data_IF_985529312106
#
_entry.id   IF_985529312106
#
_cell.length_a   1.000
_cell.length_b   1.000
_cell.length_c   1.000
_cell.angle_alpha   90.00
_cell.angle_beta   90.00
_cell.angle_gamma   90.00
#
_symmetry.space_group_name_H-M   'P 1'
#
loop_
_entity.id
_entity.type
_entity.pdbx_description
1 polymer ?
#
# COMPACT_ATOMS: atom_id res chain seq x y z
N UNK A 1 -41.07 -29.65 25.24
CA UNK A 1 -40.66 -29.57 23.91
C UNK A 1 -40.55 -27.62 23.74
N UNK A 2 -39.13 -27.45 24.12
CA UNK A 2 -38.63 -25.88 24.11
C UNK A 2 -37.47 -25.61 23.26
N UNK A 3 -38.40 -24.97 22.15
CA UNK A 3 -37.43 -24.64 21.06
C UNK A 3 -37.15 -23.02 21.36
N UNK A 4 -35.37 -23.22 21.94
CA UNK A 4 -34.94 -22.02 21.71
C UNK A 4 -34.48 -21.49 20.94
N UNK A 5 -35.01 -20.24 20.19
CA UNK A 5 -34.04 -19.67 19.09
C UNK A 5 -32.40 -18.99 19.53
N UNK A 6 -31.98 -19.36 18.56
CA UNK A 6 -30.65 -18.47 18.81
C UNK A 6 -30.42 -17.30 18.51
N UNK A 7 -30.12 -16.41 20.15
CA UNK A 7 -30.00 -15.28 19.69
C UNK A 7 -29.27 -13.89 18.64
N UNK A 8 -29.99 -13.51 18.07
CA UNK A 8 -29.30 -12.64 16.87
C UNK A 8 -28.23 -11.06 16.91
N UNK A 9 -27.45 -11.43 18.14
CA UNK A 9 -26.87 -10.59 18.72
C UNK A 9 -25.42 -10.54 18.63
N UNK A 10 -25.03 -11.34 17.63
CA UNK A 10 -23.30 -11.62 17.00
C UNK A 10 -23.36 -11.40 16.18
N UNK A 11 -24.71 -11.15 15.14
CA UNK A 11 -24.36 -10.94 13.55
C UNK A 11 -24.45 -9.09 13.56
N UNK A 12 -25.13 -7.95 14.34
CA UNK A 12 -25.20 -6.68 14.54
C UNK A 12 -24.00 -6.22 14.93
N UNK A 13 -22.76 -7.01 15.43
CA UNK A 13 -21.71 -6.28 16.41
C UNK A 13 -20.89 -6.82 15.27
N UNK A 14 -20.89 -7.44 14.02
CA UNK A 14 -19.79 -7.82 13.17
C UNK A 14 -20.32 -7.06 12.12
N UNK A 15 -21.00 -6.78 11.76
CA UNK A 15 -21.79 -5.38 10.59
C UNK A 15 -21.32 -4.16 10.86
N UNK A 16 -21.52 -3.64 12.44
CA UNK A 16 -20.96 -2.87 12.75
C UNK A 16 -19.24 -2.01 12.70
N UNK A 17 -18.63 -3.26 12.73
CA UNK A 17 -17.21 -3.42 12.88
C UNK A 17 -16.83 -3.05 11.57
N UNK A 18 -17.46 -3.61 10.37
CA UNK A 18 -16.69 -3.89 9.10
C UNK A 18 -17.27 -2.39 8.40
N UNK A 19 -18.49 -1.61 8.79
CA UNK A 19 -18.73 -0.54 8.11
C UNK A 19 -17.94 0.90 9.00
N UNK A 20 -17.04 0.27 9.92
CA UNK A 20 -16.08 1.14 10.62
C UNK A 20 -14.48 1.05 10.06
N UNK A 21 -14.33 0.28 9.70
CA UNK A 21 -12.78 -0.18 8.57
C UNK A 21 -12.88 0.42 7.36
N UNK A 22 -14.17 0.19 6.72
CA UNK A 22 -14.19 0.88 5.75
C UNK A 22 -14.34 2.71 5.61
N UNK A 23 -14.85 3.04 6.76
CA UNK A 23 -14.98 5.01 6.84
C UNK A 23 -13.51 5.14 7.23
N UNK A 24 -12.71 3.86 8.31
CA UNK A 24 -11.16 4.46 8.69
C UNK A 24 -10.61 4.80 7.10
N UNK A 25 -10.31 3.69 6.35
CA UNK A 25 -10.05 4.22 5.41
C UNK A 25 -10.06 4.99 4.09
N UNK A 26 -11.77 5.22 4.02
CA UNK A 26 -11.89 6.38 3.66
C UNK A 26 -11.27 7.82 4.37
N UNK A 27 -11.30 8.24 5.54
CA UNK A 27 -10.89 8.59 6.25
C UNK A 27 -9.62 9.34 6.04
N UNK A 28 -8.83 8.37 6.25
CA UNK A 28 -7.35 8.34 6.76
C UNK A 28 -6.74 8.45 4.56
N UNK A 29 -7.53 8.07 3.25
CA UNK A 29 -7.39 8.50 2.41
C UNK A 29 -7.67 10.48 2.18
N UNK A 30 -8.89 10.80 2.36
CA UNK A 30 -9.31 11.95 2.01
C UNK A 30 -8.71 12.72 3.25
N UNK A 31 -8.33 12.40 4.48
CA UNK A 31 -7.17 13.59 5.24
C UNK A 31 -5.66 13.29 4.69
N UNK A 32 -5.18 12.83 4.16
CA UNK A 32 -4.06 12.70 2.99
C UNK A 32 -4.13 13.41 2.01
N UNK A 33 -5.37 13.29 1.27
CA UNK A 33 -5.66 14.13 -0.51
C UNK A 33 -5.44 15.92 0.07
N UNK A 34 -6.21 15.91 1.30
CA UNK A 34 -6.13 17.51 1.92
C UNK A 34 -4.91 17.71 2.12
N UNK A 35 -3.76 17.21 3.09
CA UNK A 35 -2.57 17.39 3.41
C UNK A 35 -1.43 17.14 2.03
N UNK A 36 -1.94 16.40 1.26
CA UNK A 36 -1.36 16.70 -0.32
C UNK A 36 -1.45 18.05 -0.99
N UNK A 37 -2.93 18.60 -1.25
CA UNK A 37 -2.71 19.76 -1.07
C UNK A 37 -2.31 20.78 -1.36
N UNK A 38 -2.76 20.76 0.10
CA UNK A 38 -1.88 21.78 0.72
C UNK A 38 0.05 21.63 0.71
N UNK A 39 0.36 20.66 0.83
CA UNK A 39 1.90 20.72 0.52
C UNK A 39 1.87 20.92 -1.09
N UNK A 40 1.33 20.90 -2.05
CA UNK A 40 1.44 20.47 -3.28
C UNK A 40 1.58 22.38 -3.96
N UNK A 41 0.24 22.97 -2.88
CA UNK A 41 0.35 24.42 -3.64
C UNK A 41 1.64 25.14 -2.45
N UNK A 42 1.91 24.28 -1.19
CA UNK A 42 3.35 25.34 -0.56
C UNK A 42 4.40 24.97 -1.51
N UNK A 43 4.56 23.35 -2.37
CA UNK A 43 5.49 23.66 -3.24
C UNK A 43 5.76 24.22 -4.56
N UNK A 44 4.65 24.43 -5.07
CA UNK A 44 4.89 25.67 -6.12
C UNK A 44 4.38 26.85 -5.84
N UNK A 45 4.41 27.02 -4.77
CA UNK A 45 4.63 28.92 -4.56
C UNK A 45 6.03 28.61 -3.93
N UNK A 46 7.01 27.69 -3.73
CA UNK A 46 8.39 27.37 -3.29
C UNK A 46 8.93 27.85 -4.56
N UNK A 47 8.17 26.72 -5.84
CA UNK A 47 9.23 27.03 -7.15
C UNK A 47 8.87 28.39 -7.73
N UNK A 48 7.70 29.23 -7.20
CA UNK A 48 7.93 30.71 -7.96
C UNK A 48 9.14 31.67 -7.58
N UNK A 49 10.00 31.15 -6.55
CA UNK A 49 10.85 31.81 -6.04
C UNK A 49 12.04 31.46 -7.22
N UNK A 50 12.04 30.95 -8.20
CA UNK A 50 12.74 30.94 -9.15
C UNK A 50 12.79 32.00 -9.95
N UNK A 51 11.27 33.17 -10.03
CA UNK A 51 11.08 34.65 -10.36
C UNK A 51 11.19 35.60 -9.33
N UNK A 52 11.84 35.30 -8.17
CA UNK A 52 12.15 35.85 -7.30
C UNK A 52 11.49 36.34 -5.85
N UNK A 53 11.67 36.42 -4.92
CA UNK A 53 11.38 36.57 -3.90
C UNK A 53 9.53 37.64 -4.17
N UNK A 54 9.75 38.68 -4.53
CA UNK A 54 8.32 39.58 -5.08
C UNK A 54 6.99 38.41 -5.52
N UNK A 55 7.66 37.67 -6.48
CA UNK A 55 5.81 36.42 -7.01
C UNK A 55 5.46 35.45 -6.19
N UNK A 56 7.07 35.13 -5.24
CA UNK A 56 6.66 34.00 -4.10
C UNK A 56 5.58 35.04 -2.87
N UNK A 57 6.17 36.21 -2.66
CA UNK A 57 5.32 36.71 -1.50
C UNK A 57 3.58 37.31 -1.68
N UNK A 58 3.43 37.61 -3.56
CA UNK A 58 2.07 37.86 -4.00
C UNK A 58 1.45 36.29 -4.55
N UNK A 59 2.00 34.55 -4.32
CA UNK A 59 1.58 33.93 -4.62
C UNK A 59 1.08 33.63 -3.33
N UNK A 60 1.76 33.75 -2.17
CA UNK A 60 1.46 33.51 -0.64
C UNK A 60 0.19 34.23 -0.41
N UNK A 61 0.06 35.31 -0.53
CA UNK A 61 -1.27 36.10 0.30
C UNK A 61 -2.40 34.95 -0.68
N UNK A 62 -2.30 34.92 -1.01
CA UNK A 62 -3.53 33.85 -2.06
C UNK A 62 -3.67 32.25 -1.55
N UNK A 63 -2.41 31.68 -1.02
CA UNK A 63 -2.15 30.63 -0.55
C UNK A 63 -3.11 30.49 0.85
N UNK A 64 -2.30 32.21 2.07
CA UNK A 64 -2.38 32.20 2.96
C UNK A 64 -4.13 32.53 3.10
N UNK A 65 -4.86 33.13 2.40
CA UNK A 65 -6.35 33.78 2.38
C UNK A 65 -7.12 32.58 2.57
N UNK A 66 -6.73 31.51 1.67
CA UNK A 66 -7.25 29.75 1.77
C UNK A 66 -6.63 29.26 3.18
N UNK A 67 -5.86 29.03 3.23
CA UNK A 67 -5.21 28.06 4.39
C UNK A 67 -4.92 28.71 5.88
N UNK A 68 -4.75 29.78 5.66
CA UNK A 68 -5.40 30.52 7.12
C UNK A 68 -6.54 31.17 7.88
N UNK A 69 -7.67 31.00 6.48
CA UNK A 69 -9.17 31.19 7.35
C UNK A 69 -9.52 30.05 7.89
N UNK A 70 -10.30 30.81 8.69
CA UNK A 70 -10.79 29.69 9.96
C UNK A 70 -11.01 28.38 9.43
N UNK A 71 -11.95 28.15 7.88
CA UNK A 71 -12.22 27.07 7.32
C UNK A 71 -10.73 26.50 6.91
N UNK A 72 -10.01 27.12 6.29
CA UNK A 72 -8.97 26.22 5.48
C UNK A 72 -8.73 25.33 6.76
N UNK A 73 -7.97 26.64 8.04
CA UNK A 73 -7.32 25.91 9.60
C UNK A 73 -7.89 24.84 9.85
N UNK A 74 -9.21 24.84 10.04
CA UNK A 74 -9.96 23.50 10.90
C UNK A 74 -9.41 22.14 9.58
N UNK A 75 -9.88 22.30 8.45
CA UNK A 75 -9.46 21.58 7.67
C UNK A 75 -8.18 20.99 7.60
N UNK A 76 -6.91 21.65 7.74
CA UNK A 76 -5.72 21.39 7.61
C UNK A 76 -5.81 20.34 8.31
N UNK A 77 -5.52 20.90 9.82
CA UNK A 77 -5.48 20.97 11.63
C UNK A 77 -6.16 19.52 11.33
N UNK A 78 -7.64 19.47 11.66
CA UNK A 78 -8.07 18.59 11.38
C UNK A 78 -8.10 17.35 10.26
N UNK A 79 -7.72 17.30 9.28
CA UNK A 79 -7.02 16.42 8.23
C UNK A 79 -5.65 15.83 8.83
N UNK A 80 -4.40 16.28 9.07
CA UNK A 80 -3.45 16.32 9.86
C UNK A 80 -3.67 15.33 11.02
N UNK A 81 -5.01 15.30 12.02
CA UNK A 81 -5.22 14.76 13.76
C UNK A 81 -5.77 13.19 12.95
N UNK A 82 -6.47 13.56 11.58
CA UNK A 82 -7.51 12.95 11.40
C UNK A 82 -6.48 11.35 10.99
N UNK A 83 -5.29 12.10 9.84
CA UNK A 83 -4.53 11.19 9.35
C UNK A 83 -3.40 10.59 10.14
N UNK A 84 -2.96 11.34 10.93
CA UNK A 84 -1.77 10.99 12.15
C UNK A 84 -2.60 10.00 13.39
N UNK A 85 -3.51 9.91 13.69
CA UNK A 85 -4.42 8.78 14.91
C UNK A 85 -4.63 7.61 13.77
N UNK A 86 -5.22 7.72 12.71
CA UNK A 86 -5.72 6.79 11.94
C UNK A 86 -4.48 6.18 11.06
N UNK A 87 -3.07 6.54 10.87
CA UNK A 87 -1.95 5.69 10.49
C UNK A 87 -1.32 5.51 11.78
N UNK A 88 -1.48 5.96 12.74
CA UNK A 88 -0.76 5.37 14.39
C UNK A 88 -1.36 4.14 14.39
N UNK A 89 -3.00 4.38 14.27
CA UNK A 89 -3.93 2.89 14.91
C UNK A 89 -3.79 2.08 13.63
N UNK A 90 -3.46 2.23 13.07
CA UNK A 90 -2.85 1.65 11.81
C UNK A 90 -1.26 0.83 11.83
N UNK A 91 -0.53 1.26 12.30
CA UNK A 91 1.01 0.89 13.05
C UNK A 91 0.35 -0.01 13.88
N UNK A 92 0.22 0.01 15.12
CA UNK A 92 -0.42 -0.46 16.36
C UNK A 92 -0.96 -1.76 15.94
N UNK A 93 -1.88 -1.64 14.72
CA UNK A 93 -2.65 -2.79 14.49
C UNK A 93 -1.78 -3.78 14.11
N UNK A 94 -0.80 -3.69 13.12
CA UNK A 94 -0.02 -4.30 12.58
C UNK A 94 0.60 -5.56 13.52
N UNK A 95 0.36 -6.63 12.50
CA UNK A 95 0.81 -7.96 13.23
C UNK A 95 1.93 -8.48 12.75
N UNK A 96 2.14 -7.77 11.67
CA UNK A 96 3.70 -8.64 10.99
C UNK A 96 4.70 -6.92 10.72
N UNK A 97 5.97 -7.49 10.62
CA UNK A 97 6.74 -6.45 10.13
C UNK A 97 7.67 -6.74 9.09
N UNK A 98 7.42 -8.16 8.67
CA UNK A 98 7.76 -8.82 7.33
C UNK A 98 6.99 -7.99 6.18
N UNK A 99 7.20 -7.22 5.46
CA UNK A 99 6.67 -6.27 4.42
C UNK A 99 7.56 -5.78 3.56
N UNK A 100 6.88 -5.42 2.33
CA UNK A 100 7.48 -4.46 1.23
C UNK A 100 8.61 -3.10 1.51
N UNK A 101 9.56 -3.13 1.16
CA UNK A 101 10.47 -2.03 1.16
C UNK A 101 9.41 -1.16 1.27
N UNK A 102 8.51 -0.72 0.31
CA UNK A 102 8.07 0.20 -0.38
C UNK A 102 7.03 0.49 1.32
N UNK A 103 6.44 -0.65 2.07
CA UNK A 103 5.72 -0.45 2.68
C UNK A 103 6.53 0.31 4.28
N UNK A 104 7.39 0.04 4.07
CA UNK A 104 8.47 0.25 5.63
C UNK A 104 9.05 1.63 4.85
N UNK A 105 8.92 2.22 3.49
CA UNK A 105 9.65 3.37 3.43
C UNK A 105 8.51 4.67 3.53
N UNK A 106 7.43 4.64 3.24
CA UNK A 106 6.11 4.67 3.93
C UNK A 106 5.86 5.20 5.22
N UNK A 107 6.24 4.32 6.06
CA UNK A 107 6.18 4.17 7.46
C UNK A 107 7.14 4.81 8.33
N UNK A 108 8.48 4.71 7.47
CA UNK A 108 9.84 5.24 8.21
C UNK A 108 9.58 7.05 8.00
N UNK A 109 9.49 7.32 6.68
CA UNK A 109 8.75 8.82 6.08
C UNK A 109 8.10 9.31 7.09
N UNK A 110 6.93 8.57 7.34
CA UNK A 110 5.71 8.86 7.57
C UNK A 110 5.43 9.21 9.06
N UNK A 111 6.66 8.56 9.69
CA UNK A 111 6.91 8.78 11.29
C UNK A 111 8.40 10.15 11.33
N UNK A 112 8.24 10.22 10.46
CA UNK A 112 9.96 11.29 10.62
C UNK A 112 9.33 12.59 10.43
N UNK A 113 7.91 12.80 9.49
CA UNK A 113 7.57 13.91 9.17
C UNK A 113 7.33 14.56 10.23
N UNK A 114 6.56 14.41 11.60
CA UNK A 114 6.26 15.04 12.83
C UNK A 114 7.90 15.83 13.24
N UNK A 115 9.10 14.79 13.73
CA UNK A 115 9.81 15.24 13.62
C UNK A 115 11.20 16.42 12.95
N UNK A 116 10.52 16.75 11.63
CA UNK A 116 11.27 17.27 11.09
C UNK A 116 10.66 18.55 10.96
N UNK A 117 9.15 18.65 11.15
CA UNK A 117 7.99 19.43 10.27
C UNK A 117 8.13 20.82 11.61
N UNK A 118 7.90 19.81 12.95
CA UNK A 118 7.80 20.57 14.37
C UNK A 118 8.27 22.46 14.32
N UNK A 119 9.61 22.25 13.84
CA UNK A 119 10.29 23.62 14.01
C UNK A 119 9.98 24.71 12.96
N UNK A 120 10.09 24.00 11.41
CA UNK A 120 9.05 24.76 10.56
C UNK A 120 7.75 25.40 11.09
N UNK A 121 6.60 24.28 11.32
CA UNK A 121 5.36 24.67 11.43
C UNK A 121 5.22 26.16 12.53
N UNK A 122 6.28 25.64 13.75
CA UNK A 122 6.38 26.92 14.79
C UNK A 122 7.08 28.01 14.32
N UNK A 123 8.14 27.69 13.82
CA UNK A 123 9.10 29.10 13.50
C UNK A 123 8.56 29.76 11.85
N UNK A 124 6.95 29.45 11.53
CA UNK A 124 6.73 30.32 10.20
C UNK A 124 5.14 30.37 10.25
N UNK A 125 4.35 29.50 11.37
CA UNK A 125 2.83 29.77 11.67
C UNK A 125 2.60 30.45 12.57
N UNK A 126 3.02 29.25 13.78
CA UNK A 126 3.12 29.86 15.12
C UNK A 126 3.47 30.93 15.57
N UNK A 127 4.78 31.25 15.53
CA UNK A 127 5.51 32.68 16.09
C UNK A 127 4.40 33.96 15.65
N UNK A 128 4.06 33.82 14.02
CA UNK A 128 3.50 34.82 13.50
C UNK A 128 2.33 35.21 13.85
N UNK A 129 1.46 34.26 14.42
CA UNK A 129 0.10 34.25 14.80
C UNK A 129 -0.32 34.89 16.55
N UNK A 130 0.96 33.97 17.02
CA UNK A 130 1.10 34.27 18.61
C UNK A 130 1.90 35.55 19.03
N UNK A 131 2.88 35.72 18.35
CA UNK A 131 4.69 36.62 18.81
C UNK A 131 4.50 37.65 18.00
N UNK A 132 3.27 37.84 16.93
CA UNK A 132 3.50 38.69 15.98
C UNK A 132 4.54 38.76 15.33
N UNK A 133 5.22 37.62 14.69
CA UNK A 133 6.66 37.93 14.00
C UNK A 133 5.96 38.08 12.58
N UNK A 134 7.06 38.24 11.49
CA UNK A 134 6.69 38.82 10.22
C UNK A 134 6.89 37.82 10.00
N UNK A 135 6.18 37.36 8.76
CA UNK A 135 6.24 35.52 8.06
C UNK A 135 6.35 35.95 6.96
N UNK A 136 6.45 36.99 6.01
CA UNK A 136 6.74 37.33 4.83
C UNK A 136 8.19 36.74 4.17
N UNK A 137 8.16 36.20 3.17
CA UNK A 137 9.10 35.11 2.48
C UNK A 137 10.76 35.99 2.84
N UNK A 138 10.77 37.14 2.49
CA UNK A 138 11.96 37.60 2.84
C UNK A 138 12.50 37.85 4.28
N UNK A 139 11.74 37.73 5.08
CA UNK A 139 12.37 38.02 6.61
C UNK A 139 12.04 36.19 6.79
N UNK A 140 11.89 35.71 6.50
CA UNK A 140 11.51 33.94 6.97
C UNK A 140 12.78 33.56 6.27
N UNK A 141 13.00 33.63 5.06
CA UNK A 141 14.28 33.34 4.41
C UNK A 141 15.64 33.70 5.36
N UNK A 142 15.67 35.20 5.70
CA UNK A 142 16.88 35.33 6.61
C UNK A 142 17.21 34.43 7.94
N UNK A 143 16.65 33.87 8.56
CA UNK A 143 16.34 32.80 9.51
C UNK A 143 16.42 32.09 9.16
N UNK A 144 15.77 31.45 7.70
CA UNK A 144 16.72 29.97 7.30
C UNK A 144 17.24 29.19 5.89
N UNK A 145 18.61 30.37 5.94
CA UNK A 145 18.98 30.32 4.72
C UNK A 145 20.09 31.43 5.11
N UNK A 146 21.54 30.94 5.21
CA UNK A 146 21.61 29.29 4.73
C UNK A 146 21.70 28.20 5.52
N UNK A 147 21.91 28.59 6.61
CA UNK A 147 21.81 27.74 8.18
C UNK A 147 20.77 26.78 8.07
N UNK A 148 19.80 26.52 7.52
CA UNK A 148 18.92 25.48 7.60
C UNK A 148 18.71 24.81 6.22
N UNK A 149 19.26 25.02 5.54
CA UNK A 149 19.30 24.76 4.14
C UNK A 149 18.92 23.05 3.89
N UNK A 150 19.83 22.18 4.57
CA UNK A 150 20.05 21.16 4.87
C UNK A 150 18.33 20.32 5.19
N UNK A 151 18.15 20.57 6.59
CA UNK A 151 16.90 20.40 7.29
C UNK A 151 15.82 20.63 6.04
N UNK A 152 15.34 21.90 5.67
CA UNK A 152 14.35 22.30 4.83
C UNK A 152 14.28 21.54 3.45
N UNK A 153 15.59 20.66 2.87
CA UNK A 153 15.84 20.17 2.41
C UNK A 153 15.30 18.50 2.41
N UNK A 154 15.77 17.91 3.32
CA UNK A 154 15.06 16.73 3.64
C UNK A 154 13.76 16.98 4.12
N UNK A 155 13.39 17.92 4.68
CA UNK A 155 11.76 17.73 5.04
C UNK A 155 10.73 17.85 3.76
N UNK A 156 11.36 18.61 2.82
CA UNK A 156 10.62 18.06 1.47
C UNK A 156 10.89 17.57 0.81
N UNK A 157 11.70 16.45 1.46
CA UNK A 157 12.08 15.05 0.23
C UNK A 157 11.22 14.54 1.06
N UNK A 158 11.14 14.33 2.18
CA UNK A 158 10.27 13.10 3.56
C UNK A 158 9.24 13.76 3.11
N UNK A 159 8.87 14.39 3.19
CA UNK A 159 7.00 14.62 2.92
C UNK A 159 6.54 14.61 1.56
N UNK A 160 7.31 14.98 0.62
CA UNK A 160 6.85 14.74 -1.01
C UNK A 160 6.93 13.70 -1.12
N UNK A 161 8.07 12.46 -0.47
CA UNK A 161 8.31 11.28 -1.10
C UNK A 161 7.36 10.16 -0.06
N UNK A 162 6.63 10.55 0.94
CA UNK A 162 5.56 9.99 1.30
C UNK A 162 4.47 10.12 1.03
N UNK A 163 3.86 11.36 0.73
CA UNK A 163 2.99 11.84 -0.26
C UNK A 163 2.93 10.90 -1.48
N UNK A 164 3.85 10.80 -2.16
CA UNK A 164 3.98 9.97 -3.75
C UNK A 164 3.78 8.91 -3.46
N UNK A 165 4.82 7.90 -2.56
CA UNK A 165 3.91 6.80 -2.21
C UNK A 165 2.46 6.12 -2.01
N UNK A 166 2.21 7.08 -1.05
CA UNK A 166 0.56 6.98 -0.79
C UNK A 166 -0.09 7.44 -1.76
N UNK A 167 -0.15 8.09 -2.49
CA UNK A 167 -0.86 8.42 -3.99
C UNK A 167 -0.49 7.29 -4.97
N UNK A 168 0.77 6.62 -5.28
CA UNK A 168 0.64 5.74 -6.40
C UNK A 168 0.34 4.17 -5.24
N UNK A 169 -0.04 3.94 -4.14
CA UNK A 169 -0.66 2.99 -3.74
C UNK A 169 -2.09 3.04 -4.27
N UNK A 170 -2.45 4.41 -4.32
CA UNK A 170 -3.70 4.23 -4.74
C UNK A 170 -3.86 4.30 -6.16
N UNK A 171 -3.68 4.68 -6.94
CA UNK A 171 -3.45 4.95 -8.35
C UNK A 171 -2.86 3.54 -8.98
N UNK A 172 -2.33 2.95 -8.55
CA UNK A 172 -1.34 1.62 -9.31
C UNK A 172 -2.38 0.48 -9.15
N UNK A 173 -3.33 0.40 -9.10
CA UNK A 173 -4.58 -0.73 -9.37
C UNK A 173 -5.78 -0.19 -9.96
N UNK A 174 -5.72 0.85 -10.94
CA UNK A 174 -6.60 1.82 -11.84
C UNK A 174 -6.35 1.08 -13.46
N UNK A 175 -7.33 1.05 -13.72
CA UNK A 175 -6.66 0.23 -15.04
C UNK A 175 -6.03 1.27 -16.08
N UNK A 176 -6.74 2.41 -15.97
CA UNK A 176 -5.58 3.30 -16.52
C UNK A 176 -4.51 4.01 -16.56
N UNK A 177 -4.10 3.40 -14.69
CA UNK A 177 -2.38 3.87 -14.60
C UNK A 177 -1.31 3.58 -15.21
N UNK A 178 -1.47 2.26 -15.99
CA UNK A 178 -0.51 2.32 -16.70
C UNK A 178 0.40 3.07 -18.08
N UNK A 179 -0.55 3.54 -18.43
CA UNK A 179 -0.71 5.15 -19.83
C UNK A 179 -0.39 6.48 -18.55
N UNK A 180 -0.07 6.61 -17.81
CA UNK A 180 -0.02 7.54 -16.97
C UNK A 180 0.88 7.93 -16.11
N UNK A 181 1.91 6.26 -15.60
CA UNK A 181 2.94 6.18 -14.59
C UNK A 181 3.85 7.03 -14.67
N UNK A 182 4.58 7.55 -16.50
CA UNK A 182 5.33 7.52 -16.72
C UNK A 182 5.21 9.76 -16.00
N UNK A 183 4.39 9.79 -16.69
CA UNK A 183 3.30 10.97 -16.55
C UNK A 183 3.86 11.54 -14.78
N UNK A 184 3.24 10.27 -14.07
CA UNK A 184 3.23 10.84 -13.03
C UNK A 184 5.02 11.05 -12.13
N UNK A 185 5.59 9.79 -12.31
CA UNK A 185 6.66 9.70 -12.50
C UNK A 185 7.67 11.11 -12.60
N UNK A 186 7.05 11.47 -13.78
CA UNK A 186 8.00 13.46 -14.35
C UNK A 186 7.55 14.17 -13.04
N UNK A 187 6.26 14.18 -12.75
CA UNK A 187 5.74 15.00 -11.24
C UNK A 187 6.16 15.25 -10.54
N UNK A 188 6.37 13.55 -9.79
CA UNK A 188 6.82 13.31 -8.79
C UNK A 188 8.69 13.80 -8.54
N UNK A 189 9.12 13.99 -9.34
CA UNK A 189 10.62 14.40 -9.43
C UNK A 189 10.43 16.21 -9.85
N UNK A 190 9.74 16.55 -10.93
CA UNK A 190 10.07 17.94 -11.31
C UNK A 190 9.40 18.92 -9.98
N UNK A 191 8.46 18.75 -9.02
CA UNK A 191 7.87 19.60 -8.33
C UNK A 191 8.65 19.68 -7.23
N UNK A 192 9.55 18.61 -6.13
CA UNK A 192 10.46 18.77 -5.28
C UNK A 192 11.89 19.71 -5.88
N UNK A 193 11.97 19.22 -7.04
CA UNK A 193 13.53 20.03 -8.08
C UNK A 193 12.97 21.71 -7.85
N UNK A 194 11.75 22.03 -8.67
CA UNK A 194 11.59 23.32 -8.69
C UNK A 194 11.12 23.87 -7.73
N UNK A 195 10.27 23.49 -7.00
CA UNK A 195 10.70 24.19 -5.07
C UNK A 195 12.14 24.23 -4.39
N UNK A 196 13.13 23.27 -4.47
CA UNK A 196 14.41 23.56 -3.86
C UNK A 196 14.58 24.72 -4.32
N UNK A 197 14.65 24.43 -6.06
CA UNK A 197 15.38 25.38 -6.84
C UNK A 197 14.73 27.03 -6.52
N UNK A 198 13.71 27.38 -6.49
CA UNK A 198 13.18 28.59 -6.21
C UNK A 198 13.12 29.17 -4.31
N UNK A 199 13.58 27.98 -3.50
CA UNK A 199 13.88 27.88 -2.09
C UNK A 199 15.57 28.42 -2.23
N UNK A 200 16.15 27.69 -2.84
CA UNK A 200 18.00 28.07 -3.06
C UNK A 200 18.07 29.72 -4.00
N UNK A 201 17.22 30.35 -5.13
CA UNK A 201 16.92 31.23 -5.80
C UNK A 201 16.91 32.54 -4.95
N UNK A 202 15.57 32.28 -3.87
CA UNK A 202 14.81 33.49 -3.23
C UNK A 202 16.13 33.49 -2.07
N UNK A 203 16.73 32.27 -1.47
CA UNK A 203 17.23 32.38 -0.20
C UNK A 203 18.25 32.96 -0.54
N UNK A 204 19.15 33.13 -1.86
CA UNK A 204 20.11 34.24 -2.35
C UNK A 204 19.87 35.52 -2.60
N UNK A 205 18.58 35.47 -3.28
CA UNK A 205 18.37 37.09 -3.48
C UNK A 205 18.19 37.92 -1.97
N UNK A 206 17.18 36.87 -0.61
CA UNK A 206 17.00 37.53 0.58
C UNK A 206 18.50 37.84 1.06
N UNK A 207 19.39 37.31 0.48
CA UNK A 207 21.31 37.95 1.71
C UNK A 207 21.22 39.01 0.63
N UNK A 208 20.76 39.38 -0.47
CA UNK A 208 21.55 40.47 -1.58
C UNK A 208 20.55 41.87 -1.19
N UNK A 209 19.28 41.38 -0.65
CA UNK A 209 18.34 42.39 -0.50
C UNK A 209 18.58 43.12 1.49
N UNK A 210 19.55 41.82 1.90
CA UNK A 210 19.94 42.97 3.26
C UNK A 210 18.78 42.11 3.96
N UNK A 211 18.90 42.81 5.45
CA UNK A 211 17.59 42.67 6.54
C UNK A 211 16.64 43.53 5.76
N UNK A 212 15.33 42.68 5.57
CA UNK A 212 14.48 42.96 5.32
C UNK A 212 13.14 42.90 6.86
N UNK A 213 13.46 42.29 7.58
CA UNK A 213 12.63 42.32 8.91
C UNK A 213 13.57 43.19 10.17
N UNK A 214 12.86 43.38 11.31
CA UNK A 214 13.35 43.49 12.44
C UNK A 214 13.82 41.95 12.70
N UNK A 215 14.43 41.66 13.66
CA UNK A 215 15.34 40.23 14.31
C UNK A 215 14.54 40.53 15.26
N UNK A 216 14.44 39.46 15.06
CA UNK A 216 13.62 38.51 16.61
C UNK A 216 13.73 39.50 17.67
N UNK A 217 13.00 39.58 18.63
CA UNK A 217 13.43 39.95 20.03
C UNK A 217 13.40 38.97 20.65
N UNK A 218 14.17 39.21 21.92
CA UNK A 218 13.87 38.04 23.02
C UNK A 218 13.38 37.27 23.47
N UNK A 219 12.10 37.74 23.29
CA UNK A 219 11.28 37.67 23.79
C UNK A 219 10.02 36.19 22.71
N UNK A 220 10.37 37.08 21.96
CA UNK A 220 9.88 36.47 20.61
C UNK A 220 10.91 34.99 20.07
N UNK A 221 12.01 35.22 20.28
CA UNK A 221 12.83 34.15 20.67
C UNK A 221 12.73 33.11 21.55
N UNK A 222 12.43 33.65 23.33
CA UNK A 222 11.82 32.61 24.11
C UNK A 222 10.80 32.19 23.64
N UNK A 223 10.00 32.50 23.62
CA UNK A 223 8.57 32.29 22.86
C UNK A 223 8.38 30.76 21.88
N UNK A 224 9.21 30.94 20.64
CA UNK A 224 9.44 29.79 19.73
C UNK A 224 10.36 28.35 20.40
N UNK A 225 11.80 29.13 21.58
CA UNK A 225 12.05 27.76 22.10
C UNK A 225 11.17 27.37 23.14
N UNK A 226 10.11 28.07 23.66
CA UNK A 226 9.54 27.51 24.73
C UNK A 226 8.39 26.31 23.75
N UNK A 227 7.81 27.30 22.61
CA UNK A 227 6.53 26.47 21.90
C UNK A 227 7.16 25.06 22.04
N UNK A 228 8.27 24.80 20.67
CA UNK A 228 9.44 23.78 20.12
C UNK A 228 9.90 22.81 21.32
N UNK A 229 10.21 23.40 22.47
CA UNK A 229 10.49 22.28 23.71
C UNK A 229 9.27 21.44 24.06
N UNK A 230 7.89 22.41 23.78
CA UNK A 230 6.68 21.76 24.10
C UNK A 230 6.53 20.65 22.59
N UNK A 231 6.55 20.81 21.88
CA UNK A 231 6.15 20.10 20.74
C UNK A 231 7.09 19.02 20.72
N UNK A 232 8.52 19.17 21.05
CA UNK A 232 9.66 18.38 20.96
C UNK A 232 9.16 17.34 22.10
N UNK A 233 8.99 17.45 23.15
CA UNK A 233 8.38 16.74 24.50
C UNK A 233 7.25 15.84 24.12
N UNK A 234 6.28 16.46 23.39
CA UNK A 234 4.69 15.80 23.04
C UNK A 234 5.02 14.75 22.10
N UNK A 235 5.96 14.92 20.80
CA UNK A 235 6.84 14.13 20.04
C UNK A 235 7.22 12.77 20.63
N UNK A 236 7.95 13.09 21.22
CA UNK A 236 8.83 12.06 22.55
C UNK A 236 7.98 11.57 23.31
N UNK A 237 6.78 11.80 23.61
CA UNK A 237 5.67 11.14 24.62
C UNK A 237 5.11 10.26 23.75
N UNK A 238 4.46 10.56 22.23
CA UNK A 238 3.68 10.52 21.40
C UNK A 238 4.44 9.35 20.65
N UNK A 239 5.79 9.29 20.06
CA UNK A 239 6.58 8.28 19.75
C UNK A 239 6.78 7.36 20.68
N UNK A 240 6.94 7.56 22.18
CA UNK A 240 7.32 6.62 22.85
C UNK A 240 6.18 5.62 23.38
N UNK A 241 4.85 6.28 23.83
CA UNK A 241 3.81 5.62 23.29
C UNK A 241 3.28 5.19 21.98
N UNK A 242 3.67 5.43 20.87
CA UNK A 242 3.38 4.38 19.91
C UNK A 242 4.13 3.34 20.18
N UNK A 243 5.21 3.12 20.55
CA UNK A 243 6.29 1.94 20.77
C UNK A 243 5.99 1.33 21.76
N UNK A 244 5.51 2.09 23.22
CA UNK A 244 4.89 0.93 23.89
C UNK A 244 3.71 0.12 23.55
N UNK A 245 2.43 0.75 22.88
CA UNK A 245 1.45 0.23 22.51
C UNK A 245 1.91 -0.70 21.42
N UNK A 246 2.57 -1.01 20.79
CA UNK A 246 3.23 -1.60 20.05
C UNK A 246 3.61 -2.98 20.62
N UNK A 247 4.70 -2.45 21.30
CA UNK A 247 5.25 -3.84 22.21
C UNK A 247 4.11 -4.57 23.22
N UNK A 248 3.25 -3.47 23.93
CA UNK A 248 2.35 -4.14 24.74
C UNK A 248 1.53 -5.10 24.02
N UNK A 249 1.00 -5.11 22.34
CA UNK A 249 0.45 -5.57 21.71
C UNK A 249 0.98 -7.05 21.39
N UNK A 250 2.73 -6.89 20.91
CA UNK A 250 2.93 -7.83 20.58
C UNK A 250 3.13 -8.85 21.88
N UNK A 251 3.51 -8.37 22.73
CA UNK A 251 3.35 -9.33 24.40
C UNK A 251 1.93 -9.76 24.36
N UNK A 252 1.32 -9.59 24.73
CA UNK A 252 -0.17 -9.93 24.13
C UNK A 252 -0.26 -11.17 23.38
N UNK A 253 0.01 -10.70 22.11
CA UNK A 253 -0.15 -11.51 20.97
C UNK A 253 0.46 -12.75 21.11
N UNK A 254 1.84 -13.08 22.05
CA UNK A 254 2.33 -14.07 22.09
C UNK A 254 1.72 -14.99 23.47
N UNK A 255 1.29 -14.67 24.13
CA UNK A 255 0.29 -15.55 24.99
C UNK A 255 -1.19 -16.23 24.11
N UNK A 256 -1.20 -15.67 22.68
CA UNK A 256 -2.58 -15.44 22.37
C UNK A 256 -3.15 -16.93 21.14
N UNK A 257 -4.38 -17.19 21.75
CA UNK A 257 -4.40 -18.50 20.67
C UNK A 257 -3.76 -17.99 19.23
N UNK A 258 -3.42 -19.41 18.87
CA UNK A 258 -2.88 -19.69 17.47
C UNK A 258 -3.58 -20.75 16.43
N UNK A 259 -4.13 -20.32 15.02
CA UNK A 259 -4.76 -21.49 14.93
C UNK A 259 -3.56 -21.97 13.65
N UNK A 260 -4.47 -23.25 13.35
CA UNK A 260 -3.18 -23.62 12.18
C UNK A 260 -3.75 -23.90 10.68
N UNK A 261 -2.97 -23.31 9.75
CA UNK A 261 -3.32 -23.17 8.36
C UNK A 261 -2.81 -24.25 7.49
N UNK A 262 -3.15 -25.25 6.97
CA UNK A 262 -2.63 -25.62 5.90
C UNK A 262 -2.34 -25.10 4.66
N UNK A 263 -1.12 -24.85 3.89
CA UNK A 263 -0.90 -24.46 2.24
C UNK A 263 -0.82 -25.71 1.14
N UNK A 264 -1.45 -25.85 0.29
CA UNK A 264 -1.18 -26.61 -0.69
C UNK A 264 -0.28 -26.36 -0.95
N UNK A 265 0.93 -27.41 -0.75
CA UNK A 265 2.28 -27.47 -1.92
C UNK A 265 2.94 -26.68 -1.04
N UNK A 266 2.67 -26.00 0.30
CA UNK A 266 3.72 -25.54 1.10
C UNK A 266 3.85 -25.66 2.68
N UNK A 267 3.01 -26.60 2.55
CA UNK A 267 2.95 -27.18 4.07
C UNK A 267 2.05 -26.38 5.10
N UNK A 268 2.06 -26.62 6.46
CA UNK A 268 1.92 -26.56 7.94
C UNK A 268 2.02 -24.46 8.21
N UNK A 269 1.60 -24.42 8.54
CA UNK A 269 1.38 -22.55 9.37
C UNK A 269 0.87 -22.49 10.80
N UNK A 270 1.06 -21.60 11.59
CA UNK A 270 0.75 -21.59 12.54
C UNK A 270 0.35 -19.83 12.43
N UNK A 271 -0.68 -19.32 13.21
CA UNK A 271 -1.35 -17.86 12.70
C UNK A 271 -1.75 -17.23 14.43
N UNK A 272 -1.71 -16.40 14.80
CA UNK A 272 -2.45 -15.50 16.13
C UNK A 272 -3.46 -15.58 15.95
N UNK A 273 -5.10 -15.70 16.22
CA UNK A 273 -6.37 -15.36 16.19
C UNK A 273 -6.47 -14.22 15.98
N UNK A 274 -7.17 -13.59 14.64
CA UNK A 274 -7.23 -12.49 14.49
C UNK A 274 -6.49 -11.89 13.15
N UNK A 275 -5.14 -12.54 12.94
CA UNK A 275 -4.59 -11.97 12.13
C UNK A 275 -5.01 -12.73 10.73
N UNK A 276 -4.52 -11.47 9.42
CA UNK A 276 -4.83 -12.46 8.21
C UNK A 276 -4.16 -13.20 7.85
N UNK A 277 -5.02 -13.86 6.99
CA UNK A 277 -4.28 -15.12 6.06
C UNK A 277 -2.91 -14.72 5.49
N UNK A 278 -3.17 -13.32 4.64
CA UNK A 278 -1.44 -12.93 3.79
C UNK A 278 -0.63 -12.70 4.99
N UNK A 279 -1.15 -11.97 6.55
CA UNK A 279 0.27 -12.10 7.32
C UNK A 279 0.56 -12.88 7.97
N UNK A 280 0.05 -13.66 7.96
CA UNK A 280 0.31 -15.70 8.20
C UNK A 280 1.29 -15.85 7.39
N UNK A 281 1.07 -15.89 6.06
CA UNK A 281 1.90 -16.09 4.60
C UNK A 281 3.35 -15.68 5.14
N UNK A 282 3.18 -14.31 5.17
CA UNK A 282 4.00 -13.33 5.10
C UNK A 282 5.26 -13.48 6.82
N UNK A 283 4.69 -14.21 7.85
CA UNK A 283 5.43 -15.07 8.86
C UNK A 283 6.17 -15.47 8.64
N UNK A 284 5.40 -16.68 8.20
CA UNK A 284 5.91 -17.99 7.87
C UNK A 284 6.44 -17.70 6.72
N UNK A 285 6.90 -16.86 5.54
CA UNK A 285 7.83 -17.18 4.66
C UNK A 285 7.06 -17.64 3.46
N UNK A 286 6.11 -17.94 3.82
CA UNK A 286 5.14 -18.62 2.41
C UNK A 286 4.79 -17.11 1.40
N UNK A 287 5.60 -17.76 0.05
CA UNK A 287 5.24 -16.79 -1.23
C UNK A 287 4.01 -16.67 -1.54
N UNK A 288 3.57 -15.32 -1.28
CA UNK A 288 1.97 -14.95 -1.54
C UNK A 288 2.09 -13.23 -1.76
N UNK A 289 1.68 -13.07 -3.20
CA UNK A 289 1.43 -11.98 -3.97
C UNK A 289 0.36 -11.15 -2.97
N UNK A 290 0.76 -9.60 -3.31
CA UNK A 290 -0.58 -8.85 -3.13
C UNK A 290 0.18 -7.66 -3.42
N UNK A 291 0.01 -7.12 -4.50
CA UNK A 291 0.27 -5.82 -5.22
C UNK A 291 -0.13 -4.45 -4.57
N UNK A 292 -1.17 -4.56 -4.12
CA UNK A 292 -2.05 -3.25 -3.07
C UNK A 292 -1.67 -3.72 -1.82
N UNK A 293 -0.79 -4.34 -1.34
CA UNK A 293 -0.17 -4.45 0.04
C UNK A 293 -1.42 -5.22 1.22
N UNK A 294 -2.29 -6.00 0.82
CA UNK A 294 -3.33 -6.40 1.92
C UNK A 294 -4.34 -5.28 1.60
N UNK A 295 -4.67 -4.78 1.01
CA UNK A 295 -5.77 -3.31 0.96
C UNK A 295 -7.52 -3.64 0.18
N UNK A 296 -7.69 -4.69 0.31
CA UNK A 296 -8.48 -5.49 -1.04
C UNK A 296 -9.13 -4.44 -2.08
N UNK A 297 -7.69 -4.22 -2.91
CA UNK A 297 -7.55 -3.13 -3.95
C UNK A 297 -7.47 -3.91 -5.55
N UNK A 298 -6.71 -5.20 -5.04
CA UNK A 298 -6.52 -6.62 -6.35
C UNK A 298 -6.84 -7.38 -5.85
N UNK A 299 -7.22 -8.64 -6.75
CA UNK A 299 -7.29 -9.52 -6.66
C UNK A 299 -5.94 -10.83 -6.37
N UNK A 300 -4.64 -10.29 -6.68
CA UNK A 300 -3.64 -11.25 -6.30
C UNK A 300 -3.09 -11.55 -5.42
N UNK A 301 -4.13 -11.57 -3.81
CA UNK A 301 -3.99 -12.37 -2.75
C UNK A 301 -5.05 -13.34 -2.82
N UNK A 302 -5.78 -13.96 -3.71
CA UNK A 302 -6.58 -14.79 -4.03
C UNK A 302 -5.96 -16.21 -3.26
N UNK A 303 -7.13 -16.82 -2.33
CA UNK A 303 -6.82 -18.40 -2.29
C UNK A 303 -7.99 -19.15 -2.56
N UNK A 304 -7.70 -20.11 -3.01
CA UNK A 304 -9.31 -21.14 -2.72
C UNK A 304 -9.04 -21.94 -1.52
N UNK A 305 -10.42 -21.60 -0.62
CA UNK A 305 -10.36 -22.31 0.70
C UNK A 305 -11.04 -23.99 0.53
N UNK A 306 -10.19 -25.00 0.05
CA UNK A 306 -10.14 -26.35 0.08
C UNK A 306 -10.84 -26.60 1.17
N UNK A 307 -10.68 -26.53 2.08
CA UNK A 307 -11.47 -27.34 3.57
C UNK A 307 -11.78 -26.00 5.05
N UNK A 308 -12.62 -26.24 5.10
CA UNK A 308 -12.96 -25.42 6.15
C UNK A 308 -13.71 -23.89 5.72
N UNK A 309 -14.17 -23.70 4.65
CA UNK A 309 -15.02 -22.61 4.12
C UNK A 309 -16.09 -22.21 4.96
N UNK A 310 -16.76 -23.20 5.46
CA UNK A 310 -18.12 -22.53 6.29
C UNK A 310 -18.05 -22.35 7.08
N UNK A 311 -16.57 -22.49 7.97
CA UNK A 311 -16.12 -21.96 9.42
C UNK A 311 -15.35 -20.34 8.83
N UNK A 312 -15.61 -19.83 7.58
CA UNK A 312 -15.26 -18.48 7.68
C UNK A 312 -16.35 -17.94 7.60
N UNK A 313 -16.19 -16.46 8.44
CA UNK A 313 -16.85 -15.33 8.15
C UNK A 313 -17.56 -15.23 6.72
N UNK A 314 -18.73 -14.97 6.08
CA UNK A 314 -18.93 -14.33 4.16
C UNK A 314 -17.73 -13.43 4.41
N UNK A 315 -17.58 -12.89 2.81
CA UNK A 315 -16.90 -12.04 2.45
C UNK A 315 -17.52 -10.49 2.48
N UNK A 316 -16.65 -9.54 3.22
CA UNK A 316 -17.01 -7.72 3.23
C UNK A 316 -17.53 -7.78 1.98
N UNK A 317 -18.32 -6.45 2.00
CA UNK A 317 -18.63 -5.95 1.04
C UNK A 317 -17.65 -5.41 -0.21
N UNK A 318 -16.75 -4.88 0.14
CA UNK A 318 -15.40 -4.67 -0.39
C UNK A 318 -14.36 -6.04 -0.84
N UNK A 319 -14.74 -7.05 -0.48
CA UNK A 319 -14.19 -8.05 -1.12
C UNK A 319 -15.08 -9.04 -1.79
N UNK A 320 -16.05 -8.72 -1.54
CA UNK A 320 -17.35 -9.37 -2.47
C UNK A 320 -17.47 -8.60 -3.82
N UNK A 321 -17.48 -7.11 -3.46
CA UNK A 321 -17.38 -6.37 -5.13
C UNK A 321 -16.11 -7.06 -5.90
N UNK A 322 -14.89 -7.10 -5.66
CA UNK A 322 -13.98 -7.56 -5.94
C UNK A 322 -13.80 -8.81 -6.40
N UNK A 323 -14.74 -9.83 -5.95
CA UNK A 323 -14.80 -11.48 -6.23
C UNK A 323 -15.91 -11.38 -7.60
N UNK A 324 -16.62 -10.85 -7.41
CA UNK A 324 -17.71 -10.74 -7.92
C UNK A 324 -16.84 -9.87 -9.43
N UNK A 325 -16.23 -8.99 -9.58
CA UNK A 325 -15.80 -8.18 -10.63
C UNK A 325 -14.74 -9.49 -11.46
N UNK A 326 -14.16 -10.39 -10.70
CA UNK A 326 -13.50 -11.53 -11.39
C UNK A 326 -13.92 -12.90 -11.29
N UNK A 327 -15.58 -12.47 -11.08
CA UNK A 327 -16.23 -13.56 -11.80
C UNK A 327 -15.62 -14.98 -10.63
N UNK A 328 -15.22 -14.85 -9.60
CA UNK A 328 -14.33 -15.88 -8.58
C UNK A 328 -15.70 -16.81 -8.09
N UNK A 329 -15.27 -18.38 -8.43
CA UNK A 329 -15.91 -18.97 -7.53
C UNK A 329 -16.29 -19.20 -6.35
N UNK A 330 -16.80 -19.58 -5.69
CA UNK A 330 -17.92 -19.33 -4.09
C UNK A 330 -16.85 -19.54 -3.24
N UNK A 331 -15.65 -20.38 -3.29
CA UNK A 331 -14.70 -20.83 -2.47
C UNK A 331 -13.43 -20.03 -2.12
N UNK A 332 -13.54 -19.07 -3.49
CA UNK A 332 -12.01 -18.21 -3.41
C UNK A 332 -12.16 -17.00 -2.43
N UNK A 333 -11.49 -17.08 -2.06
CA UNK A 333 -11.52 -15.73 -1.25
C UNK A 333 -10.24 -14.92 -0.90
N UNK A 334 -10.02 -13.91 -0.49
CA UNK A 334 -8.77 -13.01 -0.61
C UNK A 334 -7.88 -13.05 0.99
N UNK A 335 -6.61 -13.33 1.22
CA UNK A 335 -5.88 -13.81 2.22
C UNK A 335 -5.57 -12.70 3.02
N UNK A 336 -5.53 -11.26 2.40
CA UNK A 336 -6.21 -10.27 3.13
C UNK A 336 -7.11 -9.90 3.62
N UNK A 337 -8.63 -10.64 3.77
CA UNK A 337 -9.49 -10.08 4.01
C UNK A 337 -10.11 -11.19 4.80
N UNK A 338 -9.88 -12.42 4.70
CA UNK A 338 -10.43 -13.85 6.02
C UNK A 338 -9.28 -13.90 7.32
N UNK A 339 -9.98 -13.71 8.22
CA UNK A 339 -9.11 -14.07 9.50
C UNK A 339 -9.59 -15.52 9.74
N UNK A 340 -9.07 -16.37 9.91
CA UNK A 340 -9.13 -18.01 10.58
C UNK A 340 -9.55 -17.62 11.86
N UNK A 341 -10.87 -18.25 12.42
CA UNK A 341 -10.54 -18.57 13.92
C UNK A 341 -10.84 -20.09 14.23
N UNK A 342 -10.87 -20.81 13.48
CA UNK A 342 -10.54 -22.54 13.43
C UNK A 342 -9.74 -23.29 12.10
N UNK A 343 -9.21 -24.12 12.27
CA UNK A 343 -8.13 -24.52 11.18
C UNK A 343 -8.27 -24.53 9.60
N UNK A 344 -8.04 -24.32 8.65
CA UNK A 344 -8.04 -24.24 7.52
C UNK A 344 -7.14 -24.66 6.40
N UNK A 345 -7.79 -25.32 5.00
CA UNK A 345 -6.35 -25.71 4.17
C UNK A 345 -6.82 -24.91 3.31
N UNK A 346 -5.99 -24.14 2.50
CA UNK A 346 -6.09 -23.47 1.52
C UNK A 346 -5.44 -23.39 0.21
N UNK A 347 -5.30 -22.97 -1.08
CA UNK A 347 -4.35 -23.25 -1.72
C UNK A 347 -3.95 -21.92 -2.50
N UNK A 348 -2.77 -20.89 -2.57
CA UNK A 348 -2.34 -19.55 -3.06
C UNK A 348 -2.85 -19.88 -4.64
N UNK A 349 -3.80 -18.88 -5.37
CA UNK A 349 -4.06 -19.12 -7.00
C UNK A 349 -3.43 -18.27 -7.53
N UNK A 350 -2.08 -17.51 -7.13
CA UNK A 350 -1.65 -16.65 -7.77
C UNK A 350 -0.01 -17.13 -7.30
N UNK A 351 0.54 -17.98 -8.18
CA UNK A 351 1.63 -18.46 -7.77
C UNK A 351 3.03 -17.05 -8.14
N UNK A 352 3.85 -17.35 -7.02
CA UNK A 352 4.63 -16.17 -7.34
C UNK A 352 5.94 -17.63 -7.62
N UNK A 353 6.25 -17.58 -8.63
CA UNK A 353 7.23 -18.08 -9.26
C UNK A 353 8.54 -17.68 -9.12
N UNK A 354 9.13 -18.11 -8.34
CA UNK A 354 10.84 -17.69 -8.69
C UNK A 354 11.20 -18.83 -9.23
N UNK A 355 11.75 -18.25 -10.52
CA UNK A 355 12.69 -19.26 -11.59
C UNK A 355 12.21 -19.92 -12.13
N UNK A 356 11.67 -20.42 -13.27
CA UNK A 356 11.82 -21.65 -14.13
C UNK A 356 10.60 -22.67 -14.02
N UNK A 357 9.71 -23.12 -15.12
CA UNK A 357 8.44 -23.58 -15.32
C UNK A 357 9.46 -25.53 -14.90
N UNK A 358 9.30 -26.18 -13.63
CA UNK A 358 9.96 -27.18 -13.23
C UNK A 358 8.67 -27.88 -14.12
N UNK A 359 8.56 -28.66 -15.61
CA UNK A 359 7.81 -29.73 -16.01
C UNK A 359 7.27 -30.79 -14.86
N UNK A 360 6.12 -30.60 -14.23
CA UNK A 360 5.77 -32.20 -13.61
C UNK A 360 6.59 -33.75 -14.00
N UNK A 361 7.23 -33.71 -12.93
CA UNK A 361 8.81 -34.65 -13.08
C UNK A 361 8.17 -35.89 -14.24
N UNK A 362 8.73 -35.62 -14.97
CA UNK A 362 9.40 -36.66 -16.15
C UNK A 362 11.05 -36.84 -15.65
N UNK A 363 11.19 -38.04 -15.22
CA UNK A 363 12.32 -38.38 -15.17
C UNK A 363 13.58 -38.09 -16.26
N UNK A 364 13.67 -37.31 -16.13
CA UNK A 364 15.11 -37.36 -16.97
C UNK A 364 16.02 -37.85 -18.27
N UNK A 365 15.75 -39.47 -17.61
CA UNK A 365 16.09 -40.11 -18.17
C UNK A 365 15.74 -40.72 -19.99
N UNK A 366 14.42 -40.18 -19.81
CA UNK A 366 14.02 -40.49 -21.36
C UNK A 366 13.76 -39.55 -22.09
N UNK A 367 14.49 -38.50 -21.88
CA UNK A 367 14.59 -37.32 -23.30
C UNK A 367 16.24 -37.83 -23.52
N UNK A 368 17.01 -38.48 -23.50
CA UNK A 368 18.51 -38.25 -23.69
C UNK A 368 18.72 -39.69 -24.80
N UNK A 369 17.75 -40.03 -25.32
CA UNK A 369 17.69 -41.49 -26.29
C UNK A 369 17.13 -40.85 -27.23
N UNK A 370 16.26 -40.13 -27.64
CA UNK A 370 15.42 -40.01 -28.96
C UNK A 370 14.86 -41.04 -29.37
N UNK A 371 12.99 -41.37 -29.15
CA UNK A 371 12.59 -42.17 -29.43
C UNK A 371 11.64 -42.07 -30.70
N UNK A 372 10.98 -42.64 -31.77
CA UNK A 372 9.99 -42.33 -32.45
C UNK A 372 9.15 -42.88 -32.04
N UNK A 373 7.99 -41.84 -31.77
CA UNK A 373 6.81 -42.59 -31.39
C UNK A 373 5.71 -41.71 -32.42
N UNK A 374 4.71 -42.77 -32.21
CA UNK A 374 3.23 -42.20 -32.94
C UNK A 374 2.78 -41.63 -31.99
N UNK A 375 2.27 -40.37 -31.78
CA UNK A 375 1.50 -39.64 -31.07
C UNK A 375 0.47 -38.45 -31.62
N UNK A 376 -0.65 -39.22 -31.33
CA UNK A 376 -1.58 -37.13 -31.12
C UNK A 376 -1.32 -35.91 -30.21
N UNK A 377 -0.89 -34.93 -31.25
CA UNK A 377 -0.61 -33.33 -30.55
C UNK A 377 -1.79 -32.64 -30.47
N UNK A 378 -2.42 -32.68 -29.28
CA UNK A 378 -3.56 -31.38 -29.32
C UNK A 378 -2.59 -29.92 -28.95
N UNK A 379 -3.13 -28.77 -29.61
CA UNK A 379 -2.65 -27.72 -29.33
C UNK A 379 -4.35 -26.94 -29.09
N UNK A 380 -4.79 -26.22 -27.83
CA UNK A 380 -5.64 -25.66 -27.05
C UNK A 380 -5.11 -24.37 -26.98
N UNK A 381 -5.77 -23.09 -27.16
CA UNK A 381 -5.77 -21.57 -27.55
C UNK A 381 -6.90 -20.89 -26.62
N UNK A 382 -7.33 -19.79 -26.25
CA UNK A 382 -8.23 -18.99 -25.58
C UNK A 382 -8.56 -18.32 -26.85
N UNK A 383 -9.62 -18.43 -27.71
CA UNK A 383 -10.17 -16.71 -28.42
C UNK A 383 -10.05 -16.09 -27.58
N UNK A 384 -9.72 -14.63 -28.74
CA UNK A 384 -10.08 -13.19 -27.95
C UNK A 384 -9.09 -13.29 -26.74
N UNK A 385 -7.83 -13.77 -26.16
CA UNK A 385 -7.07 -13.93 -25.44
C UNK A 385 -7.05 -12.12 -25.85
N UNK A 386 -5.77 -12.02 -26.70
CA UNK A 386 -5.60 -10.07 -27.29
C UNK A 386 -6.72 -8.99 -26.59
N UNK A 387 -8.06 -9.48 -26.79
CA UNK A 387 -8.87 -8.11 -26.01
C UNK A 387 -8.53 -8.39 -24.67
N UNK A 388 -8.63 -9.51 -24.18
CA UNK A 388 -9.37 -9.60 -22.79
C UNK A 388 -7.93 -8.78 -22.55
N UNK A 389 -6.79 -9.19 -22.57
CA UNK A 389 -5.46 -8.00 -22.29
C UNK A 389 -5.58 -6.96 -22.36
N UNK A 390 -6.53 -6.54 -23.30
CA UNK A 390 -6.77 -5.13 -22.91
C UNK A 390 -7.54 -4.43 -21.79
N UNK A 391 -8.32 -5.16 -21.55
CA UNK A 391 -9.32 -4.88 -20.63
C UNK A 391 -9.51 -5.29 -19.39
N UNK A 392 -8.53 -6.71 -18.77
CA UNK A 392 -8.53 -6.76 -17.60
C UNK A 392 -7.33 -6.14 -17.21
N UNK A 393 -7.30 -6.21 -15.60
CA UNK A 393 -6.09 -6.19 -15.07
C UNK A 393 -4.97 -7.24 -15.43
N UNK A 394 -3.48 -7.52 -15.76
CA UNK A 394 -2.41 -8.35 -15.64
C UNK A 394 -2.77 -9.74 -14.71
N UNK A 395 -3.02 -9.62 -13.45
CA UNK A 395 -2.94 -10.42 -12.79
C UNK A 395 -4.42 -11.20 -12.53
N UNK A 396 -5.61 -10.48 -13.04
CA UNK A 396 -6.79 -11.46 -13.48
C UNK A 396 -6.87 -12.06 -14.49
N UNK A 397 -6.01 -11.88 -15.76
CA UNK A 397 -6.10 -12.00 -16.76
C UNK A 397 -5.07 -13.78 -16.54
N UNK A 398 -4.27 -13.21 -16.01
CA UNK A 398 -2.96 -14.74 -15.56
C UNK A 398 -3.90 -15.77 -14.32
N UNK A 399 -4.91 -15.53 -13.83
CA UNK A 399 -5.99 -16.00 -12.91
C UNK A 399 -6.41 -16.86 -13.66
N UNK A 400 -7.65 -16.57 -14.78
CA UNK A 400 -8.45 -16.47 -15.68
C UNK A 400 -7.46 -17.68 -16.58
N UNK A 401 -5.75 -17.25 -16.97
CA UNK A 401 -5.22 -18.26 -18.08
C UNK A 401 -4.80 -19.93 -17.64
N UNK A 402 -4.44 -19.19 -15.82
CA UNK A 402 -3.76 -20.73 -14.90
C UNK A 402 -5.44 -21.45 -14.57
N UNK A 403 -6.42 -20.84 -14.61
CA UNK A 403 -7.79 -21.92 -14.50
C UNK A 403 -7.96 -22.61 -15.68
N UNK A 404 -8.11 -21.45 -17.19
CA UNK A 404 -8.06 -22.60 -18.16
C UNK A 404 -7.34 -23.87 -18.57
N UNK A 405 -5.87 -23.07 -18.52
CA UNK A 405 -5.02 -24.49 -18.36
C UNK A 405 -5.55 -25.33 -17.48
N UNK A 406 -5.27 -25.21 -16.40
CA UNK A 406 -5.62 -26.67 -15.22
C UNK A 406 -7.01 -27.13 -15.76
N UNK A 407 -7.94 -26.82 -16.08
CA UNK A 407 -8.73 -27.11 -16.50
C UNK A 407 -8.93 -28.09 -17.94
N UNK A 408 -8.39 -27.62 -18.90
CA UNK A 408 -7.56 -28.66 -19.68
C UNK A 408 -6.81 -29.52 -19.26
N UNK A 409 -5.50 -29.43 -18.49
CA UNK A 409 -4.34 -30.36 -18.03
C UNK A 409 -5.44 -31.48 -17.47
N UNK A 410 -6.20 -30.91 -16.65
CA UNK A 410 -7.15 -32.44 -15.76
C UNK A 410 -7.89 -33.30 -16.73
N UNK A 411 -8.64 -32.35 -18.24
CA UNK A 411 -9.16 -33.04 -18.47
C UNK A 411 -8.78 -34.11 -19.68
N UNK A 412 -7.08 -33.42 -20.02
CA UNK A 412 -6.06 -34.14 -20.82
C UNK A 412 -5.53 -35.33 -20.21
N UNK A 413 -5.01 -34.92 -18.69
CA UNK A 413 -4.61 -36.24 -17.92
C UNK A 413 -5.73 -37.26 -18.15
N UNK A 414 -6.93 -37.02 -17.63
CA UNK A 414 -7.99 -38.12 -17.15
C UNK A 414 -7.98 -38.86 -18.53
N UNK A 415 -8.12 -38.58 -19.91
CA UNK A 415 -8.19 -39.20 -21.15
C UNK A 415 -6.68 -39.56 -21.23
N UNK A 416 -5.77 -39.84 -20.32
CA UNK A 416 -4.19 -40.27 -20.95
C UNK A 416 -3.18 -39.35 -21.43
N UNK A 417 -3.66 -38.46 -21.53
CA UNK A 417 -2.74 -37.30 -22.54
C UNK A 417 -1.12 -36.44 -21.52
N UNK A 418 -0.29 -35.77 -22.03
CA UNK A 418 0.19 -35.30 -20.97
C UNK A 418 0.37 -33.83 -21.43
N UNK A 419 0.20 -32.92 -20.69
CA UNK A 419 0.97 -31.11 -21.26
C UNK A 419 2.24 -31.46 -21.20
N UNK A 420 2.42 -31.19 -22.70
CA UNK A 420 4.00 -30.69 -22.97
C UNK A 420 4.54 -29.57 -23.22
N UNK A 421 3.60 -28.48 -23.57
CA UNK A 421 3.98 -27.39 -23.15
C UNK A 421 3.23 -25.62 -23.39
N UNK A 422 3.12 -24.64 -22.36
CA UNK A 422 2.68 -24.08 -21.97
C UNK A 422 2.96 -22.80 -22.78
N UNK A 423 1.24 -22.41 -23.89
CA UNK A 423 1.91 -21.14 -24.99
C UNK A 423 1.73 -19.81 -24.29
N UNK A 424 1.31 -19.04 -24.69
CA UNK A 424 1.11 -17.53 -23.90
C UNK A 424 -0.16 -17.56 -23.75
N UNK A 425 -1.03 -18.19 -24.04
CA UNK A 425 -2.63 -17.87 -23.96
C UNK A 425 -3.19 -19.60 -24.24
N UNK A 426 -2.60 -21.16 -24.51
CA UNK A 426 -2.72 -21.90 -24.56
C UNK A 426 -1.49 -22.75 -23.96
N UNK A 427 -2.32 -24.46 -24.26
CA UNK A 427 -1.19 -25.43 -24.19
C UNK A 427 -0.88 -26.20 -25.41
N UNK A 428 0.14 -27.05 -25.27
CA UNK A 428 -0.15 -28.05 -26.37
C UNK A 428 0.30 -29.44 -25.48
N UNK A 429 -0.43 -30.39 -25.94
CA UNK A 429 -1.07 -31.64 -25.03
C UNK A 429 -0.61 -33.06 -26.28
N UNK A 430 -0.21 -33.86 -25.73
CA UNK A 430 0.25 -35.23 -26.84
C UNK A 430 -0.25 -36.24 -26.02
N UNK A 431 -0.82 -37.00 -26.91
CA UNK A 431 -1.12 -38.41 -26.42
C UNK A 431 -0.38 -39.48 -27.13
N UNK A 432 -0.76 -40.78 -26.50
CA UNK A 432 0.24 -41.70 -26.54
C UNK A 432 1.80 -41.93 -26.63
N UNK A 433 2.08 -41.11 -25.60
CA UNK A 433 3.55 -41.37 -25.21
C UNK A 433 3.72 -42.72 -24.30
N UNK A 434 2.41 -42.73 -23.56
CA UNK A 434 2.77 -44.00 -22.40
C UNK A 434 2.21 -45.12 -23.34
N UNK A 435 1.78 -45.73 -24.76
CA UNK A 435 2.03 -46.44 -25.26
C UNK A 435 3.17 -47.55 -25.55
N UNK A 436 3.50 -48.10 -24.62
CA UNK A 436 4.22 -49.26 -24.70
C UNK A 436 4.04 -49.85 -25.84
N UNK A 437 4.45 -50.74 -26.47
CA UNK A 437 4.75 -51.46 -27.65
C UNK A 437 3.81 -52.80 -26.81
N UNK A 438 2.31 -53.22 -27.86
CA UNK A 438 1.97 -54.10 -27.67
C UNK A 438 0.27 -54.06 -26.72
N UNK A 439 -0.75 -53.36 -28.08
CA UNK A 439 -1.94 -54.36 -27.95
C UNK A 439 -2.49 -53.75 -29.19
N UNK A 440 -1.68 -54.43 -30.47
CA UNK A 440 -2.93 -54.45 -31.63
C UNK A 440 -4.10 -55.48 -31.37
N UNK A 441 -5.41 -54.85 -31.39
CA UNK A 441 -7.03 -55.51 -32.27
C UNK A 441 -7.73 -54.33 -32.45
#
# INVERSE_FOLDING_TARGET
MDQRTPTNTTVGVETGRRGIVSIERTARLWSGLVLFIFVLTHFLNHALGIFGIAVMEEAQLWRTAVWRSTPGTILLYGAAAIHVLLASKRIIERRTWRMPLRDVLQICLGLSIPYLLYEHAIGTRWVAEVANVNDAYAATLQHLWPSRIWQQTILTLVVWGHAMIGIEYYLRVRTWWPRWREAFLVFAVIVPLAALAGYVAAGREAVVLGHVGARWTSDQVAAFDQAARIAYNALIVFGGGLIFLIALRALMRRFGRRVPVRYVGHGKATLPRGSTLLEASRENAIPHPSLCGGRARCSTCRVLVVEGHEKLPPPSATERQLLDRISAPAKVRLACQIRPAEPITVQILTPVRAGGITPGGLAADAYETGAEVTATVLIVDMRAFTALTKTQFPYDLVALLNRFLNEIQQTVEAHGGEAMMYLSDGMMAVFGLNGGAGKGS
#
